data_IF_947344465898
#
_entry.id   IF_947344465898
#
_cell.length_a   1.000
_cell.length_b   1.000
_cell.length_c   1.000
_cell.angle_alpha   90.00
_cell.angle_beta   90.00
_cell.angle_gamma   90.00
#
_symmetry.space_group_name_H-M   'P 1'
#
loop_
_entity.id
_entity.type
_entity.pdbx_description
1 polymer ?
#
# COMPACT_ATOMS: atom_id res chain seq x y z
N UNK A 1 -6.03 -2.69 29.06
CA UNK A 1 -4.73 -3.56 29.11
C UNK A 1 -4.02 -3.13 28.27
N UNK A 2 -3.23 -1.91 28.21
CA UNK A 2 -1.97 -1.08 27.60
C UNK A 2 -1.44 -2.71 27.08
N UNK A 3 -0.50 -2.81 25.95
CA UNK A 3 0.03 -3.51 25.12
C UNK A 3 1.54 -3.39 25.16
N UNK A 4 2.40 -4.21 25.38
CA UNK A 4 4.08 -4.05 26.22
C UNK A 4 4.40 -2.70 24.70
N UNK A 5 3.92 -3.54 23.57
CA UNK A 5 4.42 -2.40 22.11
C UNK A 5 3.90 -0.90 22.49
N UNK A 6 2.62 -0.65 23.11
CA UNK A 6 2.47 0.65 23.05
C UNK A 6 3.54 1.12 24.04
N UNK A 7 3.28 0.60 25.33
CA UNK A 7 4.48 1.43 26.19
C UNK A 7 5.68 1.29 26.03
N UNK A 8 6.80 0.20 25.05
CA UNK A 8 7.65 0.71 24.38
C UNK A 8 8.02 1.94 23.31
N UNK A 9 6.64 2.19 22.42
CA UNK A 9 6.87 3.12 21.70
C UNK A 9 6.39 4.38 22.61
N UNK A 10 5.42 4.60 23.47
CA UNK A 10 6.32 5.76 24.60
C UNK A 10 6.99 5.80 25.08
N UNK A 11 7.75 5.30 25.57
CA UNK A 11 9.31 5.26 26.24
C UNK A 11 9.82 5.98 25.46
N UNK A 12 10.33 5.29 23.78
CA UNK A 12 10.31 6.20 22.94
C UNK A 12 10.27 7.74 22.65
N UNK A 13 9.20 7.83 22.44
CA UNK A 13 8.79 9.42 22.12
C UNK A 13 9.27 10.41 22.90
N UNK A 14 9.08 9.77 24.77
CA UNK A 14 9.22 10.34 25.63
C UNK A 14 10.91 10.93 25.49
N UNK A 15 11.60 9.85 25.21
CA UNK A 15 13.07 10.22 24.98
C UNK A 15 13.65 10.78 23.40
N UNK A 16 12.43 11.05 22.85
CA UNK A 16 13.05 12.01 22.05
C UNK A 16 12.99 13.41 22.16
N UNK A 17 11.77 13.77 23.20
CA UNK A 17 11.60 14.94 23.76
C UNK A 17 10.40 15.62 23.07
N UNK A 18 9.55 14.70 21.89
CA UNK A 18 8.55 15.42 21.44
C UNK A 18 7.13 15.18 22.16
N UNK A 19 6.94 14.82 23.62
CA UNK A 19 6.16 14.93 24.16
C UNK A 19 5.68 16.22 24.88
N UNK A 20 4.40 16.84 25.56
CA UNK A 20 4.26 18.44 25.70
C UNK A 20 4.66 18.21 27.42
N UNK A 21 4.75 17.00 27.90
CA UNK A 21 5.50 16.46 29.19
C UNK A 21 6.98 16.20 29.24
N UNK A 22 7.10 16.16 30.60
CA UNK A 22 8.39 15.35 30.66
C UNK A 22 8.00 14.05 30.63
N UNK A 23 9.62 13.25 31.01
CA UNK A 23 9.61 12.28 30.97
C UNK A 23 9.22 11.19 32.43
N UNK A 24 9.03 11.84 33.76
CA UNK A 24 8.69 11.39 34.57
C UNK A 24 6.76 11.22 35.13
N UNK A 25 6.67 12.19 34.24
CA UNK A 25 5.28 12.55 33.89
C UNK A 25 4.69 11.51 32.75
N UNK A 26 5.46 11.05 32.06
CA UNK A 26 5.27 9.58 30.81
C UNK A 26 4.71 8.95 31.81
N UNK A 27 6.02 8.43 32.64
CA UNK A 27 6.30 7.23 33.25
C UNK A 27 5.12 7.09 34.31
N UNK A 28 4.53 8.29 34.80
CA UNK A 28 3.97 7.77 36.03
C UNK A 28 2.28 7.42 35.33
N UNK A 29 2.19 7.87 34.19
CA UNK A 29 0.58 7.16 33.16
C UNK A 29 0.76 5.51 33.41
N UNK A 30 1.59 5.36 33.35
CA UNK A 30 1.83 3.69 33.22
C UNK A 30 1.35 2.87 34.58
N UNK A 31 0.66 1.96 34.70
CA UNK A 31 0.00 1.37 36.16
C UNK A 31 0.43 0.24 36.09
N UNK A 32 1.38 -0.72 35.34
CA UNK A 32 1.53 -1.76 35.36
C UNK A 32 3.05 -1.75 35.25
N UNK A 33 3.76 -2.41 35.98
CA UNK A 33 5.23 -3.21 35.91
C UNK A 33 5.76 -3.47 34.18
N UNK A 34 5.15 -3.94 33.75
CA UNK A 34 5.62 -4.56 32.55
C UNK A 34 5.55 -3.60 31.46
N UNK A 35 4.25 -2.39 31.47
CA UNK A 35 4.73 -1.33 30.96
C UNK A 35 5.35 -0.42 31.16
N UNK A 36 6.13 -0.61 32.21
CA UNK A 36 6.88 0.69 32.47
C UNK A 36 8.29 -0.37 32.87
N UNK A 37 8.36 -1.10 32.19
CA UNK A 37 9.87 -1.99 32.12
C UNK A 37 9.71 -1.43 30.70
N UNK A 38 8.73 -1.58 29.58
CA UNK A 38 8.92 -1.97 28.19
C UNK A 38 9.42 -0.46 27.57
N UNK A 39 8.70 0.43 28.58
CA UNK A 39 8.86 2.42 28.45
C UNK A 39 10.49 2.60 29.05
N UNK A 40 11.20 2.14 30.20
CA UNK A 40 12.59 2.64 30.68
C UNK A 40 13.17 1.79 29.52
N UNK A 41 13.03 0.82 29.01
CA UNK A 41 13.89 -0.01 28.00
C UNK A 41 14.10 0.90 26.67
N UNK A 42 12.73 1.31 26.39
CA UNK A 42 12.71 1.94 25.13
C UNK A 42 13.30 3.63 25.04
N UNK A 43 13.61 3.85 26.37
CA UNK A 43 13.77 5.68 26.72
C UNK A 43 15.42 5.62 26.97
N UNK A 44 15.56 4.21 27.73
CA UNK A 44 17.28 3.76 27.60
C UNK A 44 17.92 3.97 26.19
N UNK A 45 17.16 3.28 25.42
CA UNK A 45 17.34 2.99 24.06
C UNK A 45 17.59 4.04 23.12
N UNK A 46 16.70 5.08 23.33
CA UNK A 46 17.01 6.59 22.80
C UNK A 46 17.91 7.45 23.61
N UNK A 47 18.20 7.69 24.64
CA UNK A 47 18.93 8.53 25.60
C UNK A 47 20.59 8.18 25.01
N UNK A 48 20.87 6.90 24.79
CA UNK A 48 22.27 6.83 24.29
C UNK A 48 22.62 5.23 24.84
N UNK A 49 22.40 4.40 24.59
CA UNK A 49 22.53 3.09 24.16
C UNK A 49 22.80 3.34 22.85
N UNK A 50 23.99 2.21 22.50
CA UNK A 50 24.18 1.69 20.87
C UNK A 50 23.21 1.76 20.62
N UNK A 51 21.93 1.77 19.42
CA UNK A 51 21.28 1.33 18.68
C UNK A 51 21.33 -0.67 19.04
N UNK A 52 20.25 -0.98 19.07
CA UNK A 52 20.43 -2.89 19.14
C UNK A 52 20.28 -2.92 17.76
N UNK A 53 21.64 -3.65 17.58
CA UNK A 53 22.11 -3.85 15.89
C UNK A 53 20.45 -4.44 15.65
N UNK A 54 20.03 -4.21 14.60
CA UNK A 54 18.75 -4.99 14.14
C UNK A 54 19.18 -5.96 13.90
N UNK A 55 18.24 -6.75 14.74
CA UNK A 55 17.86 -8.28 14.47
C UNK A 55 18.00 -8.66 12.90
N UNK A 56 19.70 -9.01 12.55
CA UNK A 56 19.97 -9.40 11.41
C UNK A 56 19.04 -10.49 11.11
N UNK A 57 17.62 -10.21 10.29
CA UNK A 57 16.56 -11.80 10.29
C UNK A 57 17.46 -12.76 9.95
N UNK A 58 18.25 -14.22 10.38
CA UNK A 58 18.90 -15.06 9.54
C UNK A 58 18.96 -14.70 8.08
N UNK A 59 19.99 -14.21 7.42
CA UNK A 59 19.83 -14.01 5.85
C UNK A 59 19.36 -15.52 5.58
N UNK A 60 18.38 -15.85 5.10
CA UNK A 60 17.51 -17.21 4.45
C UNK A 60 19.29 -17.30 3.53
N UNK A 61 19.28 -19.11 4.52
CA UNK A 61 20.72 -19.58 3.67
C UNK A 61 20.35 -19.93 2.35
N UNK A 62 20.53 -19.10 1.36
CA UNK A 62 20.20 -19.37 0.12
C UNK A 62 21.53 -20.33 -0.16
N UNK A 63 20.90 -21.29 -0.52
CA UNK A 63 21.53 -22.61 -1.10
C UNK A 63 21.30 -22.03 -2.34
N UNK A 64 22.00 -21.53 -3.26
CA UNK A 64 22.29 -20.71 -4.71
C UNK A 64 21.07 -21.69 -5.38
N UNK A 65 20.08 -21.63 -5.56
CA UNK A 65 18.93 -22.24 -6.85
C UNK A 65 19.64 -21.28 -7.97
N UNK A 66 19.53 -21.80 -9.50
CA UNK A 66 20.15 -20.51 -9.93
C UNK A 66 18.35 -20.38 -10.11
N UNK A 67 18.40 -18.05 -9.94
CA UNK A 67 17.58 -18.10 -10.24
C UNK A 67 17.06 -17.42 -11.57
N UNK A 68 15.69 -17.53 -12.00
CA UNK A 68 15.49 -16.85 -13.82
C UNK A 68 16.04 -15.51 -13.98
N UNK A 69 15.99 -15.10 -13.02
CA UNK A 69 16.91 -13.54 -12.61
C UNK A 69 17.51 -13.44 -12.30
N UNK A 70 18.47 -13.91 -12.61
CA UNK A 70 20.51 -14.09 -12.58
C UNK A 70 20.86 -12.88 -13.36
N UNK A 71 20.45 -13.12 -14.39
CA UNK A 71 21.06 -11.66 -15.25
C UNK A 71 20.75 -10.17 -15.05
N UNK A 72 19.94 -9.88 -14.03
CA UNK A 72 19.23 -9.03 -13.00
C UNK A 72 20.60 -8.28 -12.06
N UNK A 73 21.05 -6.89 -12.29
CA UNK A 73 21.46 -6.49 -11.13
C UNK A 73 20.67 -6.67 -9.82
N UNK A 74 21.38 -7.21 -9.34
CA UNK A 74 21.53 -7.58 -7.32
C UNK A 74 20.18 -6.78 -6.49
N UNK A 75 20.20 -5.86 -6.40
CA UNK A 75 19.29 -4.80 -5.72
C UNK A 75 17.49 -5.17 -6.78
N UNK A 76 17.74 -4.75 -7.99
CA UNK A 76 16.43 -5.08 -8.99
C UNK A 76 16.00 -6.75 -8.86
N UNK A 77 17.20 -7.52 -9.32
CA UNK A 77 16.88 -9.06 -9.14
C UNK A 77 16.09 -9.52 -7.68
N UNK A 78 16.11 -8.55 -6.44
CA UNK A 78 15.67 -9.05 -5.53
C UNK A 78 13.99 -8.65 -5.44
N UNK A 79 13.94 -7.21 -5.96
CA UNK A 79 12.74 -6.53 -5.70
C UNK A 79 11.61 -7.11 -6.91
N UNK A 80 12.28 -8.12 -8.30
CA UNK A 80 11.60 -8.62 -9.22
C UNK A 80 11.08 -10.34 -8.65
N UNK A 81 12.15 -11.04 -8.11
CA UNK A 81 11.97 -12.31 -7.00
C UNK A 81 10.51 -12.00 -6.04
N UNK A 82 10.95 -11.03 -5.56
CA UNK A 82 9.63 -10.49 -4.04
C UNK A 82 8.09 -10.26 -4.74
N UNK A 83 8.20 -9.39 -5.91
CA UNK A 83 6.80 -9.17 -6.50
C UNK A 83 6.55 -10.70 -7.37
N UNK A 84 6.81 -11.36 -7.82
CA UNK A 84 6.39 -12.25 -8.32
C UNK A 84 5.79 -13.33 -7.55
N UNK A 85 6.77 -13.45 -6.64
CA UNK A 85 6.20 -14.17 -5.54
C UNK A 85 4.84 -13.64 -5.08
N UNK A 86 4.67 -12.29 -4.69
CA UNK A 86 3.48 -11.97 -3.99
C UNK A 86 2.20 -11.93 -5.17
N UNK A 87 2.55 -12.04 -6.50
CA UNK A 87 1.77 -11.90 -7.16
C UNK A 87 1.14 -13.68 -7.53
N UNK A 88 1.60 -14.33 -7.12
CA UNK A 88 1.46 -15.73 -6.82
C UNK A 88 0.78 -16.09 -5.41
N UNK A 89 0.86 -15.05 -4.33
CA UNK A 89 0.08 -15.27 -2.80
C UNK A 89 -1.38 -14.60 -3.40
N UNK A 90 -1.21 -13.58 -3.94
CA UNK A 90 -2.22 -12.63 -4.58
C UNK A 90 -3.52 -13.32 -4.94
N UNK A 91 -2.97 -13.97 -6.10
CA UNK A 91 -3.96 -14.10 -7.28
C UNK A 91 -3.49 -15.70 -8.07
N UNK A 92 -2.43 -15.87 -8.87
CA UNK A 92 -2.21 -17.14 -9.60
C UNK A 92 -0.87 -16.82 -10.19
N UNK A 93 -0.21 -18.19 -11.44
CA UNK A 93 0.28 -18.00 -12.04
C UNK A 93 0.67 -17.17 -13.18
N UNK A 94 -0.54 -17.36 -13.78
CA UNK A 94 -1.03 -16.40 -15.25
C UNK A 94 -0.44 -14.89 -14.76
N UNK A 95 -1.04 -14.14 -13.80
CA UNK A 95 -0.78 -13.00 -13.08
C UNK A 95 0.36 -12.64 -12.79
N UNK A 96 0.94 -13.63 -12.04
CA UNK A 96 2.48 -13.82 -12.38
C UNK A 96 3.57 -13.65 -13.53
N UNK A 97 2.88 -13.87 -14.18
CA UNK A 97 3.25 -13.89 -16.04
C UNK A 97 3.42 -12.65 -16.16
N UNK A 98 1.88 -11.67 -16.21
CA UNK A 98 1.08 -10.71 -16.47
C UNK A 98 2.52 -9.39 -15.97
N UNK A 99 2.78 -9.40 -14.45
CA UNK A 99 3.62 -8.99 -13.73
C UNK A 99 4.83 -8.48 -14.30
N UNK A 100 5.49 -10.57 -14.60
CA UNK A 100 6.83 -10.05 -15.44
C UNK A 100 6.77 -9.47 -16.71
N UNK A 101 6.43 -10.13 -17.77
CA UNK A 101 5.96 -9.09 -18.98
C UNK A 101 5.93 -7.37 -18.80
N UNK A 102 5.86 -7.16 -17.93
CA UNK A 102 5.46 -5.46 -17.78
C UNK A 102 6.84 -5.16 -16.65
N UNK A 103 7.69 -6.09 -16.08
CA UNK A 103 8.92 -6.35 -15.43
C UNK A 103 9.95 -6.13 -16.29
N UNK A 104 9.74 -7.04 -17.77
CA UNK A 104 10.49 -6.91 -19.02
C UNK A 104 10.53 -5.59 -19.87
N UNK A 105 9.35 -5.23 -19.91
CA UNK A 105 8.70 -3.67 -20.68
C UNK A 105 9.59 -2.30 -19.97
N UNK A 106 9.99 -2.34 -18.60
CA UNK A 106 10.60 -1.54 -17.54
C UNK A 106 11.90 -1.62 -18.08
N UNK A 107 12.66 -2.93 -17.77
CA UNK A 107 13.88 -3.59 -17.57
C UNK A 107 15.08 -2.87 -19.16
N UNK A 108 13.81 -3.46 -20.40
CA UNK A 108 14.04 -3.29 -21.94
C UNK A 108 13.84 -1.93 -21.83
N UNK A 109 13.67 -0.69 -21.40
CA UNK A 109 13.33 0.58 -21.13
C UNK A 109 14.54 1.39 -20.52
N UNK A 110 15.05 0.98 -19.30
CA UNK A 110 15.99 1.09 -18.42
C UNK A 110 17.27 1.16 -19.23
N UNK A 111 18.24 2.31 -18.72
CA UNK A 111 19.51 1.83 -19.11
C UNK A 111 20.03 1.28 -17.59
N UNK A 112 20.74 0.05 -17.45
CA UNK A 112 20.29 -0.68 -16.07
C UNK A 112 22.37 -0.36 -15.70
N UNK A 113 23.48 0.33 -16.59
CA UNK A 113 24.86 0.82 -16.36
C UNK A 113 24.32 2.31 -15.70
N UNK A 114 23.81 2.61 -16.19
CA UNK A 114 23.40 3.75 -15.79
C UNK A 114 22.47 4.03 -14.16
N UNK A 115 23.34 4.20 -13.11
CA UNK A 115 22.67 4.28 -11.91
C UNK A 115 21.87 4.67 -11.56
N UNK A 116 20.99 5.66 -11.82
CA UNK A 116 19.78 6.68 -12.11
C UNK A 116 18.59 5.94 -12.48
N UNK A 117 18.74 5.46 -13.79
CA UNK A 117 18.08 4.81 -14.22
C UNK A 117 17.64 3.01 -13.99
N UNK A 118 18.23 2.77 -13.40
CA UNK A 118 18.78 1.15 -13.13
C UNK A 118 17.59 1.58 -11.35
N UNK A 119 18.22 2.55 -11.00
CA UNK A 119 16.97 3.13 -9.15
C UNK A 119 15.83 3.20 -9.52
N UNK A 120 15.41 4.01 -10.88
CA UNK A 120 14.07 4.28 -11.27
C UNK A 120 13.54 2.95 -11.62
N UNK A 121 14.02 2.25 -12.69
CA UNK A 121 13.79 0.72 -12.84
C UNK A 121 13.47 0.22 -11.48
N UNK A 122 14.05 0.06 -10.45
CA UNK A 122 13.94 -0.62 -9.36
C UNK A 122 12.95 -0.24 -8.53
N UNK A 123 13.30 1.33 -8.29
CA UNK A 123 11.49 1.76 -7.06
C UNK A 123 10.15 1.47 -8.55
N UNK A 124 10.36 1.76 -9.46
CA UNK A 124 8.90 1.69 -10.19
C UNK A 124 8.33 0.34 -10.28
N UNK A 125 9.64 -0.82 -10.47
CA UNK A 125 8.76 -2.02 -10.23
C UNK A 125 8.35 -2.82 -8.83
N UNK A 126 9.04 -1.76 -7.71
CA UNK A 126 8.24 -2.47 -6.35
C UNK A 126 6.72 -1.71 -6.36
N UNK A 127 7.02 -0.15 -7.01
CA UNK A 127 5.29 -0.09 -7.07
C UNK A 127 4.54 -0.19 -7.91
N UNK A 128 5.09 -1.14 -8.97
CA UNK A 128 3.93 -1.52 -10.15
C UNK A 128 3.71 -3.37 -9.02
N UNK A 129 4.04 -4.01 -8.49
CA UNK A 129 4.44 -5.18 -7.42
C UNK A 129 2.89 -4.73 -6.60
N UNK A 130 3.51 -3.67 -5.64
CA UNK A 130 2.21 -3.03 -4.44
C UNK A 130 1.00 -2.53 -5.20
N UNK A 131 1.17 -1.95 -6.58
CA UNK A 131 -0.29 -1.70 -7.20
C UNK A 131 -0.73 -2.73 -7.79
N UNK A 132 -0.43 -3.78 -7.98
CA UNK A 132 -0.79 -4.85 -8.81
C UNK A 132 -1.77 -5.72 -7.72
N UNK A 133 -1.10 -5.62 -6.21
CA UNK A 133 -1.44 -6.36 -5.03
C UNK A 133 -1.93 -5.70 -4.45
N UNK A 134 -3.11 -4.60 -5.25
CA UNK A 134 -4.17 -3.55 -4.42
C UNK A 134 -5.40 -4.70 -3.21
N UNK A 135 -5.50 -4.09 -1.92
CA UNK A 135 -6.06 -4.67 -1.01
C UNK A 135 -7.54 -4.55 -1.39
N UNK A 136 -8.55 -5.43 -2.03
CA UNK A 136 -9.74 -5.88 -2.25
C UNK A 136 -10.65 -5.95 -1.16
N UNK A 137 -12.14 -6.24 -1.09
CA UNK A 137 -12.84 -6.78 0.10
C UNK A 137 -12.51 -8.65 0.20
N UNK A 138 -11.92 -8.80 -0.86
CA UNK A 138 -11.64 -10.53 -1.35
C UNK A 138 -10.27 -10.74 -0.80
N UNK A 139 -9.43 -10.52 -0.79
CA UNK A 139 -8.06 -9.92 -0.20
C UNK A 139 -8.26 -10.35 1.14
N UNK A 140 -8.91 -9.24 1.76
CA UNK A 140 -8.99 -8.44 3.05
C UNK A 140 -9.26 -10.02 3.98
N UNK A 141 -10.52 -10.65 3.59
CA UNK A 141 -11.28 -11.47 3.77
C UNK A 141 -10.34 -12.57 3.62
N UNK A 142 -9.22 -12.96 2.59
CA UNK A 142 -8.41 -14.05 2.86
C UNK A 142 -7.25 -14.13 3.57
N UNK A 143 -6.73 -12.32 3.82
CA UNK A 143 -5.73 -12.46 5.13
C UNK A 143 -6.12 -12.79 6.15
N UNK A 144 -7.53 -12.34 6.22
CA UNK A 144 -8.25 -12.56 7.35
C UNK A 144 -8.48 -14.42 8.12
N UNK A 145 -8.52 -14.76 7.32
CA UNK A 145 -8.95 -16.24 7.86
C UNK A 145 -7.85 -17.42 7.00
N UNK A 146 -6.39 -16.81 7.04
CA UNK A 146 -5.48 -18.13 7.04
C UNK A 146 -4.62 -18.39 8.18
N UNK A 147 -4.42 -19.95 8.28
CA UNK A 147 -4.46 -20.59 9.80
C UNK A 147 -2.39 -19.86 9.70
N UNK A 148 -1.93 -19.38 9.48
CA UNK A 148 -0.74 -18.85 9.77
C UNK A 148 -0.56 -17.50 10.35
N UNK A 149 -2.08 -16.63 9.70
CA UNK A 149 -2.73 -15.57 10.88
C UNK A 149 -2.73 -16.09 12.19
N UNK A 150 -3.87 -17.12 12.46
CA UNK A 150 -4.18 -17.71 13.57
C UNK A 150 -3.13 -18.12 14.72
N UNK A 151 -1.83 -19.05 13.74
CA UNK A 151 -1.29 -19.35 14.21
C UNK A 151 -0.36 -18.32 15.09
N UNK A 152 0.27 -17.32 14.35
CA UNK A 152 0.91 -16.15 14.73
C UNK A 152 0.32 -15.72 16.26
N UNK A 153 -0.71 -15.12 16.14
CA UNK A 153 -1.78 -14.60 17.37
C UNK A 153 -1.84 -15.39 18.45
N UNK A 154 -2.00 -16.87 18.04
CA UNK A 154 -1.62 -17.92 19.38
C UNK A 154 0.01 -17.85 19.50
N UNK A 155 0.64 -17.82 19.01
CA UNK A 155 1.64 -17.21 19.38
C UNK A 155 2.18 -16.07 20.43
N UNK A 156 1.56 -14.96 19.80
CA UNK A 156 2.11 -13.25 20.29
C UNK A 156 1.17 -13.08 21.93
N UNK A 157 -0.22 -14.52 22.07
CA UNK A 157 -0.61 -14.37 23.37
C UNK A 157 -0.17 -15.47 24.09
N UNK A 158 1.01 -16.53 23.69
CA UNK A 158 1.82 -17.32 24.20
C UNK A 158 1.36 -18.43 25.21
N UNK A 159 -0.54 -18.99 23.89
CA UNK A 159 -1.36 -19.66 24.71
C UNK A 159 -0.92 -21.03 24.91
N UNK A 160 -1.29 -21.55 25.66
CA UNK A 160 -0.63 -23.17 26.15
C UNK A 160 -1.85 -24.13 25.29
N UNK A 161 -1.20 -24.99 25.21
CA UNK A 161 -2.37 -26.45 24.65
C UNK A 161 -3.25 -26.26 25.40
N UNK A 162 -4.56 -27.13 24.72
CA UNK A 162 -6.21 -26.63 25.15
C UNK A 162 -6.69 -25.47 25.40
N UNK A 163 -5.83 -24.31 25.29
CA UNK A 163 -6.43 -22.46 25.46
C UNK A 163 -7.29 -22.41 24.19
N UNK A 164 -8.21 -21.77 24.61
CA UNK A 164 -9.04 -21.20 23.16
C UNK A 164 -9.55 -20.27 23.42
N UNK A 165 -9.32 -19.15 21.89
CA UNK A 165 -9.16 -17.43 21.89
C UNK A 165 -10.39 -17.32 20.73
N UNK A 166 -10.74 -15.93 21.06
CA UNK A 166 -11.78 -15.78 19.62
C UNK A 166 -11.17 -14.32 19.00
N UNK A 167 -11.07 -14.23 17.56
CA UNK A 167 -10.59 -13.32 16.99
C UNK A 167 -12.02 -12.79 16.82
N UNK A 168 -11.56 -11.27 16.87
CA UNK A 168 -13.18 -10.46 16.75
C UNK A 168 -12.71 -9.49 15.21
N UNK A 169 -13.21 -9.44 14.60
CA UNK A 169 -12.51 -8.27 13.05
C UNK A 169 -14.06 -7.42 12.93
N UNK A 170 -13.55 -5.85 13.29
CA UNK A 170 -14.40 -4.72 13.39
C UNK A 170 -14.80 -5.07 11.68
N UNK A 171 -15.84 -4.96 10.58
CA UNK A 171 -16.05 -4.39 9.46
C UNK A 171 -17.08 -3.47 8.91
N UNK A 172 -16.59 -2.97 8.42
CA UNK A 172 -18.33 -1.96 8.32
C UNK A 172 -18.02 -1.68 6.55
N UNK A 173 -18.52 -2.66 5.67
CA UNK A 173 -18.06 -2.69 4.31
C UNK A 173 -18.95 -1.48 3.58
N UNK A 174 -18.40 -0.76 2.87
CA UNK A 174 -19.42 0.30 1.76
C UNK A 174 -19.77 -0.51 0.61
N UNK A 175 -20.79 0.07 -0.23
CA UNK A 175 -21.37 -0.24 -1.76
C UNK A 175 -20.56 -0.12 -2.31
N UNK A 176 -19.27 0.74 -2.26
CA UNK A 176 -18.00 1.16 -3.48
C UNK A 176 -17.13 -0.11 -3.44
N UNK A 177 -16.89 -0.53 -2.33
CA UNK A 177 -15.87 -1.76 -2.00
C UNK A 177 -16.75 -3.03 -2.29
N UNK A 178 -18.05 -3.06 -2.30
CA UNK A 178 -18.79 -4.09 -2.57
C UNK A 178 -18.99 -3.91 -4.55
N UNK A 179 -19.15 -2.92 -4.67
CA UNK A 179 -19.16 -2.40 -6.56
C UNK A 179 -17.52 -2.96 -7.19
N UNK A 180 -16.50 -3.14 -6.61
CA UNK A 180 -15.16 -3.34 -6.92
C UNK A 180 -14.80 -4.85 -7.14
N UNK A 181 -15.25 -5.02 -6.23
CA UNK A 181 -15.24 -7.08 -6.20
C UNK A 181 -16.30 -7.40 -7.06
N UNK A 182 -17.41 -6.62 -7.83
CA UNK A 182 -18.49 -7.33 -9.16
C UNK A 182 -18.00 -7.13 -9.89
N UNK A 183 -18.69 -7.94 -11.15
CA UNK A 183 -18.32 -7.92 -12.45
C UNK A 183 -18.80 -6.05 -12.60
N UNK A 184 -17.97 -5.72 -14.06
CA UNK A 184 -17.82 -4.50 -13.96
C UNK A 184 -19.45 -3.87 -14.62
N UNK A 185 -19.97 -4.46 -15.24
CA UNK A 185 -21.72 -4.00 -15.42
C UNK A 185 -22.64 -3.88 -14.37
N UNK A 186 -22.14 -4.69 -13.24
CA UNK A 186 -22.67 -4.94 -11.97
C UNK A 186 -22.59 -3.57 -10.97
N UNK A 187 -20.96 -3.76 -10.95
CA UNK A 187 -20.31 -2.76 -10.13
C UNK A 187 -20.56 -0.86 -10.41
N UNK A 188 -20.41 -1.05 -12.02
CA UNK A 188 -20.98 0.41 -12.73
C UNK A 188 -22.60 0.90 -12.06
N UNK A 189 -23.62 -0.37 -11.88
CA UNK A 189 -24.96 0.33 -11.67
C UNK A 189 -24.76 0.66 -10.14
N UNK A 190 -24.20 -0.06 -9.36
CA UNK A 190 -24.00 0.01 -8.17
C UNK A 190 -23.35 1.44 -7.68
N UNK A 191 -22.40 1.83 -8.20
CA UNK A 191 -21.64 3.08 -8.55
C UNK A 191 -22.50 4.10 -8.50
N UNK A 192 -23.33 3.86 -9.87
CA UNK A 192 -23.90 5.45 -10.21
C UNK A 192 -25.20 5.40 -9.80
N UNK A 193 -26.02 4.47 -8.99
CA UNK A 193 -26.41 4.47 -7.23
C UNK A 193 -25.79 5.12 -6.24
N UNK A 194 -24.99 5.06 -6.12
CA UNK A 194 -24.22 5.77 -5.24
C UNK A 194 -23.89 7.27 -5.38
N UNK A 195 -23.49 7.55 -6.73
CA UNK A 195 -23.26 9.05 -7.10
C UNK A 195 -24.38 9.66 -7.27
N UNK A 196 -25.62 8.93 -7.11
CA UNK A 196 -27.29 9.93 -7.08
C UNK A 196 -27.73 9.80 -6.10
N UNK A 197 -27.08 9.42 -4.75
CA UNK A 197 -27.27 9.40 -3.50
C UNK A 197 -28.27 8.41 -3.08
N UNK A 198 -27.90 7.42 -3.75
CA UNK A 198 -28.91 6.01 -3.13
C UNK A 198 -28.12 5.51 -2.43
N UNK A 199 -28.77 5.31 -1.16
CA UNK A 199 -28.40 4.37 0.10
C UNK A 199 -28.59 2.64 -0.43
N UNK A 200 -28.02 1.91 0.43
CA UNK A 200 -27.75 0.86 1.00
C UNK A 200 -28.14 0.50 1.75
N UNK A 201 -29.55 -0.63 2.34
CA UNK A 201 -29.48 -0.51 4.61
C UNK A 201 -29.07 -1.80 5.21
N UNK A 202 -28.01 -2.20 4.27
CA UNK A 202 -27.17 -3.57 4.81
C UNK A 202 -25.55 -2.84 4.56
N UNK A 203 -25.24 -2.13 3.79
CA UNK A 203 -24.31 -1.09 3.96
C UNK A 203 -23.73 -0.21 4.93
N UNK A 204 -22.44 -0.04 4.78
CA UNK A 204 -22.12 0.98 5.68
C UNK A 204 -22.11 1.13 6.93
N UNK A 205 -22.79 0.00 7.72
CA UNK A 205 -22.97 -0.37 9.17
C UNK A 205 -21.67 -1.19 9.25
N UNK A 206 -21.40 -0.87 10.35
CA UNK A 206 -19.83 -1.47 10.98
C UNK A 206 -20.64 -2.84 11.86
N UNK A 207 -19.79 -3.62 11.41
CA UNK A 207 -19.97 -5.35 13.01
C UNK A 207 -19.02 -5.85 12.78
N UNK A 208 -19.30 -6.24 14.02
CA UNK A 208 -17.98 -7.42 14.79
C UNK A 208 -18.07 -9.04 14.25
N UNK A 209 -17.44 -9.58 13.69
CA UNK A 209 -17.58 -10.95 12.67
C UNK A 209 -16.43 -11.46 13.65
N UNK A 210 -16.64 -12.65 14.52
CA UNK A 210 -15.28 -13.20 14.88
C UNK A 210 -14.68 -14.56 13.66
N UNK A 211 -13.85 -14.00 13.39
CA UNK A 211 -12.79 -14.39 12.33
C UNK A 211 -12.98 -16.25 12.53
N UNK A 212 -12.45 -16.43 13.54
CA UNK A 212 -12.15 -18.00 13.81
C UNK A 212 -12.89 -18.71 14.31
N UNK A 213 -14.87 -18.12 14.72
CA UNK A 213 -15.66 -18.61 14.46
C UNK A 213 -15.88 -19.49 13.10
N UNK A 214 -17.10 -20.59 13.28
CA UNK A 214 -17.20 -21.09 12.48
C UNK A 214 -18.38 -20.11 11.26
N UNK A 215 -18.74 -19.43 11.64
CA UNK A 215 -19.94 -18.91 11.37
C UNK A 215 -19.31 -17.80 10.35
N UNK A 216 -18.12 -17.21 10.79
CA UNK A 216 -17.64 -15.54 10.18
C UNK A 216 -16.32 -16.38 9.59
N UNK A 217 -15.71 -17.42 9.50
CA UNK A 217 -14.70 -18.31 9.07
C UNK A 217 -15.50 -18.52 7.83
N UNK A 218 -16.84 -19.04 7.59
CA UNK A 218 -17.60 -19.30 6.41
C UNK A 218 -17.74 -18.24 5.42
N UNK A 219 -18.55 -17.19 6.09
CA UNK A 219 -18.52 -15.89 5.41
C UNK A 219 -17.29 -15.61 4.91
N UNK A 220 -15.80 -15.22 5.72
CA UNK A 220 -15.10 -14.49 4.89
C UNK A 220 -14.06 -15.19 3.87
N UNK A 221 -14.68 -16.67 4.41
CA UNK A 221 -13.99 -17.63 3.05
C UNK A 221 -14.84 -17.37 1.90
N UNK A 222 -16.07 -17.38 1.90
CA UNK A 222 -16.78 -16.72 0.84
C UNK A 222 -16.57 -16.05 0.23
N UNK A 223 -16.52 -14.55 0.62
CA UNK A 223 -16.04 -13.46 0.46
C UNK A 223 -14.50 -13.42 -0.27
N UNK A 224 -13.88 -14.00 0.09
CA UNK A 224 -12.45 -14.70 -0.26
C UNK A 224 -12.41 -15.33 -1.60
N UNK A 225 -13.33 -16.01 -1.78
CA UNK A 225 -13.80 -16.58 -2.93
C UNK A 225 -13.87 -15.84 -4.64
N UNK A 226 -14.23 -14.59 -4.01
CA UNK A 226 -14.21 -13.69 -4.94
C UNK A 226 -13.36 -13.30 -5.93
N UNK A 227 -11.64 -13.93 -5.58
CA UNK A 227 -10.43 -13.83 -5.79
C UNK A 227 -10.72 -14.56 -7.47
N UNK A 228 -11.41 -15.69 -7.56
CA UNK A 228 -11.91 -16.14 -8.82
C UNK A 228 -12.40 -15.69 -9.97
N UNK A 229 -13.24 -14.82 -9.36
CA UNK A 229 -13.78 -14.15 -10.52
C UNK A 229 -12.94 -12.12 -10.59
N UNK A 230 -11.98 -11.73 -10.11
CA UNK A 230 -11.48 -10.51 -9.88
C UNK A 230 -11.26 -10.45 -11.04
N UNK A 231 -10.47 -10.66 -12.03
CA UNK A 231 -10.42 -10.62 -13.14
C UNK A 231 -11.41 -9.79 -14.25
N UNK A 232 -12.66 -9.64 -13.64
CA UNK A 232 -13.78 -9.65 -14.60
C UNK A 232 -14.67 -8.39 -13.38
N UNK A 233 -13.84 -8.22 -12.67
CA UNK A 233 -14.23 -7.18 -11.52
C UNK A 233 -14.13 -5.32 -11.76
N UNK A 234 -14.89 -4.91 -11.60
CA UNK A 234 -14.81 -3.64 -11.76
C UNK A 234 -13.41 -2.23 -11.67
N UNK A 235 -13.09 -2.99 -10.54
CA UNK A 235 -11.49 -2.28 -10.06
C UNK A 235 -10.42 -2.86 -10.46
N UNK A 236 -10.75 -4.24 -10.71
CA UNK A 236 -9.46 -4.81 -11.92
C UNK A 236 -9.46 -4.37 -12.85
N UNK A 237 -10.23 -3.85 -13.76
CA UNK A 237 -10.48 -3.57 -15.24
C UNK A 237 -10.06 -2.00 -15.52
N UNK A 238 -10.42 -1.25 -13.62
CA UNK A 238 -9.75 0.09 -13.41
C UNK A 238 -8.57 0.24 -13.47
N UNK A 239 -7.80 -0.68 -12.22
CA UNK A 239 -6.75 -0.89 -11.80
C UNK A 239 -5.63 -1.06 -13.47
N UNK A 240 -5.99 -2.20 -14.13
CA UNK A 240 -5.32 -2.46 -14.91
C UNK A 240 -4.92 -1.42 -16.09
N UNK A 241 -5.99 -0.93 -16.14
CA UNK A 241 -6.30 0.02 -17.44
C UNK A 241 -5.12 1.43 -16.78
N UNK A 242 -5.39 1.57 -15.43
CA UNK A 242 -4.44 3.09 -15.01
C UNK A 242 -2.71 2.26 -14.97
N UNK A 243 -2.52 1.16 -14.55
CA UNK A 243 -0.99 0.45 -14.95
C UNK A 243 -0.60 0.32 -16.18
N UNK A 244 -1.53 0.19 -17.07
CA UNK A 244 -0.88 0.33 -18.52
C UNK A 244 -0.63 1.11 -19.20
N UNK A 245 -1.20 2.44 -19.09
CA UNK A 245 -1.08 4.21 -19.25
C UNK A 245 0.05 4.77 -18.29
N UNK A 246 -0.09 4.36 -17.38
CA UNK A 246 1.42 4.38 -16.25
C UNK A 246 2.48 4.57 -16.88
N UNK A 247 2.17 2.96 -17.80
CA UNK A 247 3.48 1.83 -17.65
C UNK A 247 4.23 2.49 -19.44
N UNK A 248 3.11 3.02 -20.16
CA UNK A 248 3.40 3.61 -21.51
C UNK A 248 4.46 4.91 -21.12
N UNK A 249 4.04 5.35 -20.23
CA UNK A 249 4.52 7.45 -19.74
C UNK A 249 5.82 6.38 -19.00
N UNK A 250 5.98 5.54 -18.41
CA UNK A 250 7.16 5.57 -17.50
C UNK A 250 8.08 4.74 -18.84
N UNK A 251 8.03 3.92 -19.36
CA UNK A 251 9.01 2.91 -19.95
C UNK A 251 9.47 4.04 -21.41
N UNK A 252 8.76 5.22 -21.50
CA UNK A 252 9.09 6.17 -22.49
C UNK A 252 9.99 7.15 -21.88
N UNK A 253 10.19 7.22 -20.40
CA UNK A 253 11.05 8.46 -19.95
C UNK A 253 12.22 8.01 -19.37
N UNK A 254 12.06 6.41 -19.21
CA UNK A 254 13.13 5.87 -18.34
C UNK A 254 14.70 6.34 -19.19
N UNK A 255 14.73 6.37 -20.28
CA UNK A 255 15.93 6.35 -21.48
C UNK A 255 16.07 7.99 -21.58
N UNK A 256 14.86 8.87 -21.50
CA UNK A 256 15.38 10.22 -21.57
C UNK A 256 15.27 10.75 -20.17
N UNK A 257 14.84 10.57 -19.26
CA UNK A 257 15.11 11.16 -18.07
C UNK A 257 14.79 10.43 -16.51
N UNK A 258 15.50 9.73 -16.43
CA UNK A 258 15.76 9.08 -15.11
C UNK A 258 15.24 9.42 -13.94
N UNK A 259 15.48 10.76 -14.05
CA UNK A 259 14.64 11.95 -12.81
C UNK A 259 13.27 12.08 -12.83
N UNK A 260 12.57 11.97 -14.09
CA UNK A 260 11.72 12.09 -14.86
C UNK A 260 10.97 10.79 -13.95
N UNK A 261 11.73 9.90 -14.53
CA UNK A 261 11.03 8.12 -14.38
C UNK A 261 10.89 8.01 -13.39
N UNK A 262 11.70 8.43 -12.21
CA UNK A 262 12.16 8.03 -10.49
C UNK A 262 11.06 8.51 -10.31
N UNK A 263 10.85 9.97 -9.69
CA UNK A 263 9.31 10.81 -9.85
C UNK A 263 7.90 10.24 -10.43
N UNK A 264 7.94 10.05 -11.37
CA UNK A 264 6.81 8.79 -11.57
C UNK A 264 6.49 7.58 -11.59
N UNK A 265 7.84 6.57 -11.11
CA UNK A 265 8.05 5.24 -10.20
C UNK A 265 6.58 5.40 -9.07
N UNK A 266 6.92 7.06 -8.30
CA UNK A 266 6.64 6.92 -6.94
C UNK A 266 5.32 7.59 -7.18
N UNK A 267 4.50 8.27 -8.30
CA UNK A 267 3.37 8.39 -8.62
C UNK A 267 2.22 7.62 -8.08
N UNK A 268 2.30 6.15 -8.18
CA UNK A 268 1.38 5.76 -7.88
C UNK A 268 1.31 5.46 -5.84
N UNK A 269 2.19 6.15 -5.15
CA UNK A 269 1.90 6.12 -3.70
C UNK A 269 0.76 7.09 -3.39
N UNK A 270 0.32 7.47 -4.25
CA UNK A 270 -0.74 8.48 -3.40
C UNK A 270 -1.90 7.57 -3.92
N UNK A 271 -2.12 6.54 -4.66
CA UNK A 271 -3.39 5.49 -4.48
C UNK A 271 -3.32 4.74 -3.21
N UNK A 272 -3.36 5.37 -1.97
CA UNK A 272 -2.85 4.44 -0.84
C UNK A 272 -4.73 4.19 -0.64
N UNK A 273 -4.81 3.70 0.62
CA UNK A 273 -5.70 3.42 2.00
C UNK A 273 -7.11 2.75 1.09
N UNK A 274 -8.36 3.26 1.66
CA UNK A 274 -9.88 2.43 1.28
C UNK A 274 -10.51 3.62 1.29
N UNK A 275 -11.71 3.19 0.69
CA UNK A 275 -12.90 4.09 0.37
C UNK A 275 -12.79 5.20 0.01
N UNK A 276 -12.98 6.40 0.78
CA UNK A 276 -12.91 8.52 0.65
C UNK A 276 -11.50 8.18 0.41
N UNK A 277 -10.34 7.77 1.09
CA UNK A 277 -8.87 8.06 1.40
C UNK A 277 -8.67 7.27 -0.51
N UNK A 278 -9.04 6.00 -1.21
CA UNK A 278 -8.58 5.44 -2.29
C UNK A 278 -9.02 6.61 -3.21
N UNK A 279 -10.50 6.97 -3.28
CA UNK A 279 -11.24 7.49 -4.16
C UNK A 279 -10.38 9.57 -4.29
N UNK A 280 -10.34 9.61 -3.20
CA UNK A 280 -9.40 10.84 -2.62
C UNK A 280 -7.55 10.54 -3.92
N UNK A 281 -7.19 10.01 -3.79
CA UNK A 281 -6.06 9.46 -4.13
C UNK A 281 -6.08 9.30 -5.79
N UNK A 282 -7.13 8.42 -6.06
CA UNK A 282 -7.77 8.42 -7.39
C UNK A 282 -7.69 9.60 -8.33
N UNK A 283 -8.09 10.83 -7.30
CA UNK A 283 -8.32 11.98 -7.91
C UNK A 283 -7.01 12.91 -8.39
N UNK A 284 -6.38 12.48 -7.08
CA UNK A 284 -4.88 13.29 -6.87
C UNK A 284 -4.16 12.73 -8.37
N UNK A 285 -4.26 11.21 -8.52
CA UNK A 285 -3.68 10.85 -9.42
C UNK A 285 -3.86 11.20 -10.77
N UNK A 286 -5.12 10.99 -11.45
CA UNK A 286 -5.53 12.03 -12.16
C UNK A 286 -4.94 13.24 -12.36
N UNK A 287 -5.41 14.14 -11.16
CA UNK A 287 -4.79 15.27 -11.45
C UNK A 287 -3.05 15.83 -11.78
N UNK A 288 -2.80 14.98 -11.21
CA UNK A 288 -1.10 14.94 -11.72
C UNK A 288 -0.76 14.54 -12.70
N UNK A 289 -1.25 13.24 -13.44
CA UNK A 289 -1.01 12.39 -14.99
C UNK A 289 -1.40 13.63 -15.42
N UNK A 290 -2.62 14.35 -15.43
CA UNK A 290 -3.38 15.37 -16.62
C UNK A 290 -2.55 16.30 -16.58
N UNK A 291 -1.97 17.17 -15.52
CA UNK A 291 -1.20 18.07 -15.86
C UNK A 291 -0.02 18.63 -15.86
N UNK A 292 0.59 17.52 -15.49
CA UNK A 292 2.62 17.26 -15.54
C UNK A 292 2.64 16.09 -16.40
N UNK A 293 2.05 15.10 -16.20
CA UNK A 293 3.12 13.63 -16.74
C UNK A 293 2.20 14.15 -18.20
N UNK A 294 1.39 13.76 -18.42
CA UNK A 294 0.77 13.81 -19.85
C UNK A 294 1.19 14.77 -20.77
N UNK A 295 1.05 16.25 -20.48
CA UNK A 295 1.94 17.08 -21.03
C UNK A 295 2.95 16.91 -21.56
N UNK A 296 4.46 16.49 -20.05
CA UNK A 296 5.54 16.28 -20.45
C UNK A 296 6.05 15.57 -21.04
N UNK A 297 5.30 14.39 -21.04
CA UNK A 297 5.68 13.05 -22.35
C UNK A 297 5.18 13.28 -23.53
N UNK A 298 4.27 14.38 -23.83
CA UNK A 298 3.98 14.60 -25.45
C UNK A 298 4.78 15.70 -25.72
N UNK A 299 5.44 16.53 -25.02
CA UNK A 299 6.17 17.76 -25.85
C UNK A 299 7.11 17.35 -25.37
N UNK A 300 8.07 15.95 -25.17
CA UNK A 300 9.26 15.85 -24.31
C UNK A 300 10.35 16.62 -23.59
N UNK A 301 9.60 17.31 -22.81
CA UNK A 301 9.79 18.34 -21.40
C UNK A 301 9.65 17.42 -19.88
N UNK A 302 10.04 16.19 -20.06
CA UNK A 302 10.12 15.21 -18.35
C UNK A 302 11.09 15.87 -18.32
N UNK A 303 12.75 16.03 -18.17
CA UNK A 303 13.51 16.76 -17.37
C UNK A 303 13.49 17.83 -16.32
N UNK A 304 12.54 18.78 -17.56
CA UNK A 304 12.31 19.92 -16.75
C UNK A 304 11.17 19.65 -15.50
N UNK A 305 10.08 18.85 -15.77
CA UNK A 305 8.62 18.76 -14.99
C UNK A 305 9.52 17.29 -14.28
N UNK A 306 10.45 16.98 -13.90
CA UNK A 306 11.02 15.95 -12.85
C UNK A 306 10.53 16.73 -11.47
N UNK A 307 10.96 17.77 -11.25
CA UNK A 307 10.44 18.41 -9.73
C UNK A 307 9.74 18.92 -9.29
N UNK A 308 8.56 19.28 -10.44
CA UNK A 308 7.48 19.75 -10.28
C UNK A 308 6.36 18.14 -9.79
N UNK A 309 6.88 17.61 -11.04
CA UNK A 309 5.89 15.95 -10.34
C UNK A 309 6.17 15.19 -9.07
N UNK A 310 7.95 15.69 -8.74
CA UNK A 310 7.82 15.70 -7.31
C UNK A 310 7.07 16.40 -6.05
N UNK A 311 7.11 17.36 -6.33
CA UNK A 311 6.23 18.30 -5.51
C UNK A 311 5.15 18.10 -5.50
N UNK A 312 4.06 17.83 -6.69
CA UNK A 312 3.18 17.36 -7.03
C UNK A 312 2.72 15.75 -5.91
N UNK A 313 3.72 15.00 -5.90
CA UNK A 313 3.32 14.22 -5.66
C UNK A 313 3.37 13.94 -3.80
N UNK A 314 4.64 15.15 -3.73
CA UNK A 314 4.51 15.70 -2.35
C UNK A 314 3.33 16.22 -1.08
N UNK A 315 2.91 17.10 -2.84
CA UNK A 315 1.86 17.78 -1.75
C UNK A 315 0.16 17.14 -1.62
N UNK A 316 -0.23 15.96 -2.49
CA UNK A 316 -0.93 15.08 -2.33
C UNK A 316 -0.82 14.31 -1.46
N UNK A 317 0.43 14.09 -0.98
CA UNK A 317 0.63 13.31 0.45
C UNK A 317 0.58 13.70 1.45
N UNK A 318 0.79 15.52 1.36
CA UNK A 318 0.97 16.15 2.74
C UNK A 318 -0.08 16.14 3.97
N UNK A 319 -1.31 16.50 3.57
CA UNK A 319 -2.62 16.63 3.08
C UNK A 319 -4.04 15.63 2.96
N UNK A 320 -4.95 14.99 3.62
CA UNK A 320 -5.93 14.45 3.01
C UNK A 320 -6.72 15.12 2.41
N UNK A 321 -6.85 16.68 2.42
CA UNK A 321 -7.95 17.41 2.02
C UNK A 321 -7.29 18.05 -0.20
N UNK A 322 -6.11 17.28 0.44
CA UNK A 322 -5.23 18.31 -1.21
C UNK A 322 -5.08 19.68 -1.29
N UNK A 323 -5.17 20.28 -0.42
CA UNK A 323 -5.51 21.80 -0.29
C UNK A 323 -3.56 22.45 -0.85
N UNK A 324 -2.28 21.75 -0.32
CA UNK A 324 -1.52 21.81 -1.11
C UNK A 324 -1.34 21.62 -2.57
N UNK A 325 -2.32 20.45 -3.02
CA UNK A 325 -1.82 19.96 -4.43
C UNK A 325 -2.55 21.35 -5.09
N UNK A 326 -3.95 21.26 -4.50
CA UNK A 326 -4.92 22.25 -4.96
C UNK A 326 -4.06 23.80 -5.71
N UNK A 327 -3.49 24.19 -3.93
CA UNK A 327 -2.46 25.53 -4.52
C UNK A 327 -1.50 25.58 -5.71
N UNK A 328 -0.87 24.41 -5.61
CA UNK A 328 0.28 24.16 -6.72
C UNK A 328 -0.51 24.53 -8.12
N UNK A 329 -1.82 23.73 -8.13
CA UNK A 329 -2.07 23.97 -9.42
C UNK A 329 -3.23 25.40 -9.60
N UNK A 330 -3.35 26.15 -8.65
CA UNK A 330 -4.28 27.51 -8.89
C UNK A 330 -3.46 28.11 -9.83
N UNK A 331 -2.45 28.08 -10.19
CA UNK A 331 -1.86 29.43 -11.12
C UNK A 331 -2.50 28.68 -13.01
N UNK A 332 -2.96 27.38 -13.09
CA UNK A 332 -2.83 26.74 -14.39
C UNK A 332 -4.43 26.62 -14.34
N UNK A 333 -4.25 27.59 -15.84
CA UNK A 333 -5.60 27.79 -15.94
C UNK A 333 -6.22 26.30 -17.10
N UNK A 334 -6.60 25.50 -16.81
CA UNK A 334 -7.35 24.57 -17.45
C UNK A 334 -8.35 23.21 -16.17
N UNK A 335 -8.05 23.13 -15.47
CA UNK A 335 -9.03 21.80 -14.58
C UNK A 335 -10.09 22.96 -12.95
N UNK A 336 -10.99 22.47 -13.14
CA UNK A 336 -11.51 22.49 -11.53
C UNK A 336 -10.83 22.04 -10.83
N UNK A 337 -10.41 22.44 -9.57
CA UNK A 337 -9.81 21.69 -8.72
C UNK A 337 -10.28 20.39 -7.96
N UNK A 338 -9.61 19.53 -7.51
CA UNK A 338 -9.73 18.54 -6.61
C UNK A 338 -10.44 18.64 -5.48
N UNK A 339 -11.98 17.51 -6.29
CA UNK A 339 -13.13 17.77 -5.46
C UNK A 339 -12.80 17.58 -3.64
N UNK A 340 -12.23 18.99 -2.95
CA UNK A 340 -13.14 18.75 -1.15
C UNK A 340 -14.15 18.13 -1.25
N UNK A 341 -13.98 16.71 -0.70
CA UNK A 341 -14.78 15.85 0.59
C UNK A 341 -15.42 16.33 1.53
N UNK A 342 -16.40 17.16 1.76
CA UNK A 342 -16.82 17.68 3.15
C UNK A 342 -17.61 16.52 3.71
#
# INVERSE_FOLDING_TARGET
NGTFISATMFGALAGCGTLPWDVPGSRAVLTDDRSRAGFDAALAAVQGATPPTPHAEPAPKTTATPSEFDHLPTGLRRVVELGADRMLDYQDADYRSLFLARVDAIVTAADLENHRSEHAATESIRRLALWMTYEDVARVADLKTRPDRFARIRAELELKPGQTFAVTDYMKPRAEEIADILPVALGRRIMARVDRGGRFPFLGKGRYIRSNGVVGYRLLRFVAAAKHIRRRSLRYVEEQAAIDDWLVSLTSSLARSPEFALALGELPRVLKGYSDTLMRGKRAYAAITDTIVRPAVETGTQSDAAQRLQAAIGAALADDTHSALNALFAGETRRPPVPILT
#
